data_IF_414896025116
#
_entry.id   IF_414896025116
#
_cell.length_a   1.000
_cell.length_b   1.000
_cell.length_c   1.000
_cell.angle_alpha   90.00
_cell.angle_beta   90.00
_cell.angle_gamma   90.00
#
_symmetry.space_group_name_H-M   'P 1'
#
loop_
_entity.id
_entity.type
_entity.pdbx_description
1 polymer ?
#
# COMPACT_ATOMS: atom_id res chain seq x y z
N UNK A 1 -29.09 -9.88 -18.91
CA UNK A 1 -29.44 -10.11 -17.63
C UNK A 1 -28.09 -8.70 -17.44
N UNK A 2 -28.27 -7.79 -16.90
CA UNK A 2 -26.84 -6.71 -16.53
C UNK A 2 -26.96 -7.07 -14.88
N UNK A 3 -26.06 -7.85 -14.57
CA UNK A 3 -25.87 -7.66 -12.37
C UNK A 3 -25.46 -6.48 -12.40
N UNK A 4 -26.46 -5.65 -12.09
CA UNK A 4 -26.13 -4.05 -11.69
C UNK A 4 -24.91 -4.37 -10.23
N UNK A 5 -23.71 -3.80 -10.40
CA UNK A 5 -22.44 -3.92 -9.64
C UNK A 5 -22.80 -3.40 -8.81
N UNK A 6 -23.69 -3.52 -8.04
CA UNK A 6 -24.48 -2.34 -6.53
C UNK A 6 -23.14 -2.39 -5.57
N UNK A 7 -21.83 -1.25 -5.87
CA UNK A 7 -20.98 -1.04 -4.86
C UNK A 7 -21.41 -0.91 -3.46
N UNK A 8 -21.33 -1.71 -2.80
CA UNK A 8 -21.36 -2.84 -1.45
C UNK A 8 -20.75 -1.28 -0.74
N UNK A 9 -21.79 -0.45 0.32
CA UNK A 9 -21.49 0.26 1.03
C UNK A 9 -20.27 0.40 1.84
N UNK A 10 -19.77 -0.96 1.85
CA UNK A 10 -18.48 -1.22 2.46
C UNK A 10 -17.27 -0.66 1.59
N UNK A 11 -17.52 -0.52 0.57
CA UNK A 11 -16.85 -0.39 -0.93
C UNK A 11 -17.14 1.28 -1.07
N UNK A 12 -17.82 2.19 -0.23
CA UNK A 12 -17.61 3.64 -0.38
C UNK A 12 -16.84 4.01 1.27
N UNK A 13 -16.16 3.33 2.59
CA UNK A 13 -16.28 3.53 3.72
C UNK A 13 -14.88 3.88 3.08
N UNK A 14 -14.08 5.12 3.59
CA UNK A 14 -12.85 5.32 3.74
C UNK A 14 -11.80 4.45 4.54
N UNK A 15 -12.41 4.03 5.45
CA UNK A 15 -11.69 3.25 6.23
C UNK A 15 -11.34 1.62 5.57
N UNK A 16 -12.31 1.07 4.93
CA UNK A 16 -12.10 0.07 4.65
C UNK A 16 -11.48 0.11 3.02
N UNK A 17 -11.43 1.04 2.41
CA UNK A 17 -10.61 1.22 1.48
C UNK A 17 -9.08 0.90 1.45
N UNK A 18 -8.59 2.26 2.61
CA UNK A 18 -7.55 2.29 3.25
C UNK A 18 -6.93 0.92 4.06
N UNK A 19 -7.92 -0.24 4.14
CA UNK A 19 -7.13 -1.43 4.78
C UNK A 19 -7.42 -2.35 3.34
N UNK A 20 -7.86 -1.91 2.83
CA UNK A 20 -7.62 -2.98 1.08
C UNK A 20 -6.51 -2.71 0.64
N UNK A 21 -6.30 -1.15 0.32
CA UNK A 21 -4.94 -0.16 -0.25
C UNK A 21 -3.28 -0.70 0.72
N UNK A 22 -3.71 -1.36 2.05
CA UNK A 22 -2.44 -1.80 3.47
C UNK A 22 -2.49 -3.18 2.89
N UNK A 23 -3.49 -3.78 2.68
CA UNK A 23 -3.69 -5.30 2.10
C UNK A 23 -2.65 -5.86 0.76
N UNK A 24 -3.06 -4.72 -0.67
CA UNK A 24 -2.23 -4.85 -1.62
C UNK A 24 -1.08 -4.24 -1.19
N UNK A 25 -0.08 -3.13 -0.56
CA UNK A 25 0.84 -3.04 -0.58
C UNK A 25 1.62 -4.52 0.71
N UNK A 26 1.34 -4.72 1.61
CA UNK A 26 1.93 -6.09 2.27
C UNK A 26 1.98 -6.97 1.12
N UNK A 27 0.82 -7.31 0.37
CA UNK A 27 1.37 -8.34 -0.48
C UNK A 27 2.46 -8.37 -1.75
N UNK A 28 3.18 -7.09 -2.10
CA UNK A 28 4.06 -6.45 -2.38
C UNK A 28 5.03 -6.66 -1.74
N UNK A 29 5.13 -5.97 -0.78
CA UNK A 29 5.96 -6.09 0.63
C UNK A 29 6.95 -7.30 0.71
N UNK A 30 5.63 -8.68 1.31
CA UNK A 30 6.39 -10.02 1.97
C UNK A 30 6.14 -11.25 1.32
N UNK A 31 4.57 -10.94 -0.05
CA UNK A 31 4.37 -11.84 -1.14
C UNK A 31 5.19 -11.32 -2.18
N UNK A 32 5.90 -10.63 -2.54
CA UNK A 32 6.74 -10.54 -3.96
C UNK A 32 6.11 -10.61 -4.86
N UNK A 33 4.48 -10.01 -4.62
CA UNK A 33 3.55 -9.21 -6.01
C UNK A 33 4.25 -8.38 -6.74
N UNK A 34 4.42 -8.63 -8.02
CA UNK A 34 4.82 -7.50 -9.13
C UNK A 34 3.81 -6.48 -9.15
N UNK A 35 4.25 -5.12 -10.35
CA UNK A 35 3.55 -4.05 -10.16
C UNK A 35 2.39 -3.84 -10.74
N UNK A 36 2.37 -5.24 -12.11
CA UNK A 36 0.86 -5.32 -12.75
C UNK A 36 -0.06 -5.71 -12.02
N UNK A 37 0.10 -6.77 -11.02
CA UNK A 37 -0.89 -6.96 -10.06
C UNK A 37 -1.21 -6.40 -9.17
N UNK A 38 -0.18 -5.44 -8.68
CA UNK A 38 -0.68 -4.23 -7.43
C UNK A 38 -1.86 -3.27 -8.24
N UNK A 39 -1.63 -2.88 -9.59
CA UNK A 39 -1.86 -1.92 -10.53
C UNK A 39 -3.07 -2.55 -10.07
N UNK A 40 -3.72 -3.35 -10.77
CA UNK A 40 -4.91 -4.16 -10.95
C UNK A 40 -5.63 -4.57 -9.95
N UNK A 41 -5.42 -4.94 -8.44
CA UNK A 41 -5.51 -4.95 -7.59
C UNK A 41 -6.59 -3.11 -7.12
N UNK A 42 -5.45 -2.09 -7.37
CA UNK A 42 -5.60 -1.00 -7.02
C UNK A 42 -6.89 -0.37 -7.65
N UNK A 43 -7.09 -0.97 -8.79
CA UNK A 43 -8.20 -0.62 -9.74
C UNK A 43 -9.50 -1.04 -9.23
N UNK A 44 -9.18 -2.07 -8.46
CA UNK A 44 -10.41 -2.83 -8.00
C UNK A 44 -11.01 -1.68 -7.07
N UNK A 45 -10.21 -1.23 -6.42
CA UNK A 45 -10.46 -0.56 -4.93
C UNK A 45 -10.64 0.97 -5.74
N UNK A 46 -10.17 1.96 -6.71
CA UNK A 46 -10.57 2.99 -7.26
C UNK A 46 -10.57 2.93 -8.98
N UNK A 47 -11.54 2.57 -9.21
CA UNK A 47 -11.83 2.08 -11.01
C UNK A 47 -11.42 3.21 -11.83
N UNK A 48 -11.28 4.92 -11.07
CA UNK A 48 -11.29 6.25 -11.92
C UNK A 48 -9.56 6.27 -11.85
N UNK A 49 -8.67 5.30 -11.48
CA UNK A 49 -7.00 5.74 -11.46
C UNK A 49 -6.67 6.12 -10.76
N UNK A 50 -7.38 7.05 -9.85
CA UNK A 50 -6.62 8.22 -8.93
C UNK A 50 -5.41 7.44 -7.73
N UNK A 51 -5.67 6.54 -7.74
CA UNK A 51 -4.69 5.80 -6.75
C UNK A 51 -3.56 4.93 -7.67
N UNK A 52 -3.05 5.32 -8.63
CA UNK A 52 -2.29 4.32 -10.11
C UNK A 52 -1.29 5.04 -9.18
N UNK A 53 -0.86 6.08 -8.90
CA UNK A 53 0.56 6.64 -8.64
C UNK A 53 0.89 6.32 -7.23
N UNK A 54 -0.18 5.78 -6.20
CA UNK A 54 0.43 4.88 -5.10
C UNK A 54 1.53 3.58 -5.22
N UNK A 55 1.02 2.82 -6.41
CA UNK A 55 1.99 1.61 -6.80
C UNK A 55 3.46 1.99 -7.44
N UNK A 56 3.48 3.05 -7.88
CA UNK A 56 5.11 3.95 -8.67
C UNK A 56 5.39 4.21 -7.11
N UNK A 57 5.20 4.41 -6.77
CA UNK A 57 5.66 4.77 -5.34
C UNK A 57 6.18 3.83 -4.56
N UNK A 58 5.25 2.47 -4.24
CA UNK A 58 5.84 1.56 -3.75
C UNK A 58 6.95 0.42 -3.95
N UNK A 59 6.84 0.63 -5.41
CA UNK A 59 7.93 0.11 -6.19
C UNK A 59 9.51 0.97 -6.68
N UNK A 60 8.93 2.23 -6.03
CA UNK A 60 10.50 2.48 -5.91
C UNK A 60 11.29 2.88 -5.01
N UNK A 61 13.03 2.02 -5.24
CA UNK A 61 13.48 1.18 -4.40
C UNK A 61 13.35 -0.18 -3.96
N UNK A 62 12.00 -0.63 -4.33
CA UNK A 62 11.73 -2.09 -3.96
C UNK A 62 12.77 -3.19 -4.44
N UNK A 63 13.42 -2.66 -5.31
CA UNK A 63 14.85 -4.07 -5.80
C UNK A 63 15.66 -4.12 -4.86
N UNK A 64 15.98 -2.45 -4.31
CA UNK A 64 16.98 -2.56 -3.58
C UNK A 64 16.56 -2.85 -1.93
N UNK A 65 15.31 -3.18 -1.53
CA UNK A 65 14.75 -3.51 -0.30
C UNK A 65 14.75 -5.18 -0.71
N UNK A 66 14.28 -5.31 -1.64
CA UNK A 66 14.24 -6.96 -1.79
C UNK A 66 15.71 -7.61 -2.06
N UNK A 67 16.74 -7.15 -2.42
CA UNK A 67 17.94 -7.10 -2.65
C UNK A 67 18.89 -7.26 -0.86
N UNK A 68 18.31 -6.78 0.36
CA UNK A 68 18.47 -6.34 1.05
C UNK A 68 19.62 -5.21 1.37
N UNK A 69 20.07 -4.08 0.26
CA UNK A 69 20.46 -3.27 0.12
C UNK A 69 20.17 -2.23 1.02
N UNK A 70 18.82 -1.78 1.21
CA UNK A 70 17.60 -1.14 1.86
C UNK A 70 17.73 -2.09 3.24
N UNK A 71 18.04 -1.82 4.40
CA UNK A 71 17.41 -2.20 5.39
C UNK A 71 16.07 -1.75 5.99
N UNK A 72 15.23 -2.46 6.82
CA UNK A 72 14.15 -1.48 7.21
C UNK A 72 15.10 -1.10 8.22
N UNK A 73 14.32 0.87 8.55
CA UNK A 73 14.70 1.25 9.64
C UNK A 73 14.42 0.40 11.12
N UNK A 74 15.34 -0.37 11.77
CA UNK A 74 15.05 -0.73 12.83
C UNK A 74 14.65 0.42 13.70
N UNK A 75 13.95 0.73 14.60
CA UNK A 75 13.21 1.49 15.87
C UNK A 75 14.83 1.70 16.49
N UNK A 76 14.97 2.82 15.99
CA UNK A 76 16.46 3.09 17.34
C UNK A 76 15.24 3.89 18.35
N UNK A 77 15.15 3.55 19.07
CA UNK A 77 14.51 4.51 20.31
C UNK A 77 14.95 5.20 20.52
N UNK A 78 13.53 6.81 19.87
CA UNK A 78 13.90 8.12 19.77
C UNK A 78 14.34 8.37 21.18
N UNK A 79 15.46 8.59 21.11
CA UNK A 79 16.27 9.18 22.44
C UNK A 79 15.47 10.28 22.90
N UNK A 80 14.67 10.38 24.43
CA UNK A 80 14.49 11.42 25.11
C UNK A 80 15.41 12.43 24.59
N UNK A 81 14.66 13.63 24.22
CA UNK A 81 15.36 14.92 24.29
C UNK A 81 15.18 15.25 25.69
N UNK A 82 16.04 15.16 26.40
CA UNK A 82 16.35 15.67 28.22
C UNK A 82 16.06 16.87 27.82
N UNK A 83 14.99 18.25 27.46
CA UNK A 83 15.03 19.91 27.99
C UNK A 83 15.90 19.86 29.34
N UNK A 84 17.23 20.03 29.40
CA UNK A 84 17.51 20.50 30.74
C UNK A 84 17.03 21.69 31.08
N UNK A 85 16.31 21.22 32.57
CA UNK A 85 15.58 22.28 32.99
C UNK A 85 16.80 23.08 34.14
#
# INVERSE_FOLDING_TARGET
>A
MEAEMGVKLRDRDPIYQCWRVAAIYRCVLRHGRDRDWALDRIREVSPDGRKDHLVEVWFLGMEEFRSGRIRPVTEEPIHEIRLAA
#
